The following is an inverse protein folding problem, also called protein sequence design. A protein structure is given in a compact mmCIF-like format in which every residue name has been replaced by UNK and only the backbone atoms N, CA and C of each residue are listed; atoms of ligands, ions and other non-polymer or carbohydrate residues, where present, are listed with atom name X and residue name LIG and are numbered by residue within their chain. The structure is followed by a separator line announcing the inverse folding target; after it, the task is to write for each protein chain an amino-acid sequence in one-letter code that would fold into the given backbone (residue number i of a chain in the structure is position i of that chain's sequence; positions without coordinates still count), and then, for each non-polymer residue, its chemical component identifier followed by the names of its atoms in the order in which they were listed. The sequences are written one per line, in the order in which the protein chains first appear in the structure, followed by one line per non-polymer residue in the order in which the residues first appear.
data_IF_342450354227
#
_entry.id   IF_342450354227
#
_cell.length_a   1.000
_cell.length_b   1.000
_cell.length_c   1.000
_cell.angle_alpha   90.00
_cell.angle_beta   90.00
_cell.angle_gamma   90.00
#
_symmetry.space_group_name_H-M   'P 1'
#
loop_
_entity.id
_entity.type
_entity.pdbx_description
1 polymer ?
#
# COMPACT_ATOMS: atom_id res chain seq x y z
N UNK A 1 -11.02 7.16 -9.60
CA UNK A 1 -9.77 6.68 -9.11
C UNK A 1 -8.40 7.86 -8.74
N UNK A 2 -8.37 7.87 -7.28
CA UNK A 2 -7.39 8.95 -7.22
C UNK A 2 -6.20 8.35 -6.36
N UNK A 3 -5.65 7.45 -6.64
CA UNK A 3 -4.19 7.01 -6.58
C UNK A 3 -4.40 6.65 -4.73
N UNK A 4 -5.30 6.16 -3.90
CA UNK A 4 -5.41 6.01 -2.80
C UNK A 4 -5.91 6.68 -2.11
N UNK A 5 -5.81 8.55 -2.41
CA UNK A 5 -6.28 9.85 -1.90
C UNK A 5 -7.44 9.84 -1.22
N UNK A 6 -8.44 9.27 -1.68
CA UNK A 6 -10.11 8.70 -1.49
C UNK A 6 -10.03 7.84 -0.76
N UNK A 7 -10.03 6.60 -1.71
CA UNK A 7 -9.96 5.27 -1.26
C UNK A 7 -9.30 5.06 -0.07
N UNK A 8 -8.20 5.75 0.44
CA UNK A 8 -8.36 5.41 1.79
C UNK A 8 -9.08 5.34 2.69
N UNK A 9 -10.54 6.64 2.88
CA UNK A 9 -11.58 6.64 3.10
C UNK A 9 -12.40 5.95 3.05
N UNK A 10 -12.69 5.02 1.72
CA UNK A 10 -13.68 4.25 1.63
C UNK A 10 -12.74 2.75 2.60
N UNK A 11 -11.72 2.30 2.33
CA UNK A 11 -10.78 1.50 3.46
C UNK A 11 -11.31 1.58 4.45
N UNK A 12 -11.38 2.50 5.17
CA UNK A 12 -11.70 3.15 6.76
C UNK A 12 -12.95 2.42 6.57
N UNK A 13 -14.23 3.23 5.42
CA UNK A 13 -15.45 3.06 6.13
C UNK A 13 -15.47 1.51 6.21
N UNK A 14 -15.14 1.18 5.22
CA UNK A 14 -15.65 -0.77 4.66
C UNK A 14 -14.80 -1.51 6.02
N UNK A 15 -13.61 -1.15 6.93
CA UNK A 15 -13.26 -2.00 8.09
C UNK A 15 -14.37 -1.84 9.20
N UNK A 16 -14.97 -0.47 9.63
CA UNK A 16 -15.89 -0.09 10.12
C UNK A 16 -17.57 -1.24 10.06
N UNK A 17 -17.64 -1.02 8.61
CA UNK A 17 -18.94 -1.40 7.94
C UNK A 17 -18.64 -3.09 8.13
N UNK A 18 -17.37 -3.80 8.38
CA UNK A 18 -17.12 -5.41 8.77
C UNK A 18 -17.13 -5.66 10.23
N UNK A 19 -16.57 -4.69 11.26
CA UNK A 19 -16.14 -4.68 12.14
C UNK A 19 -18.12 -4.79 13.20
N UNK A 20 -19.01 -3.99 12.46
CA UNK A 20 -20.40 -3.89 13.07
C UNK A 20 -21.32 -5.07 12.68
N UNK A 21 -20.68 -5.84 11.30
CA UNK A 21 -21.52 -7.28 11.38
C UNK A 21 -20.08 -8.70 11.77
N UNK A 22 -18.90 -8.26 12.16
CA UNK A 22 -18.74 -9.21 13.30
C UNK A 22 -18.65 -9.77 14.49
N UNK A 23 -19.97 -10.06 14.34
CA UNK A 23 -20.27 -10.63 16.02
C UNK A 23 -19.54 -11.36 16.92
N UNK A 24 -18.83 -12.17 16.00
CA UNK A 24 -17.87 -13.40 16.81
C UNK A 24 -16.30 -12.30 17.11
N UNK A 25 -16.42 -11.27 16.69
CA UNK A 25 -15.19 -10.73 17.01
C UNK A 25 -14.08 -11.37 16.59
N UNK A 26 -14.22 -12.14 15.34
CA UNK A 26 -13.24 -12.33 14.37
C UNK A 26 -11.56 -11.38 13.97
N UNK A 27 -10.67 -11.88 13.96
CA UNK A 27 -9.46 -10.92 13.32
C UNK A 27 -10.08 -10.51 12.01
N UNK A 28 -9.74 -9.04 11.47
CA UNK A 28 -9.78 -8.18 10.47
C UNK A 28 -8.10 -8.36 9.82
N UNK A 29 -8.41 -8.58 8.33
CA UNK A 29 -6.66 -8.21 8.00
C UNK A 29 -7.10 -7.25 6.55
N UNK A 30 -6.43 -6.11 6.51
CA UNK A 30 -7.02 -5.06 5.06
C UNK A 30 -5.64 -5.73 4.38
N UNK A 31 -5.88 -6.08 3.48
CA UNK A 31 -5.60 -6.53 1.88
C UNK A 31 -5.31 -5.89 0.72
N UNK A 32 -4.09 -5.51 0.14
CA UNK A 32 -3.99 -4.58 -0.78
C UNK A 32 -2.73 -4.87 -1.99
N UNK A 33 -3.40 -4.80 -3.18
CA UNK A 33 -2.48 -4.90 -4.07
C UNK A 33 -1.95 -3.68 -4.75
N UNK A 34 -0.85 -3.10 -5.22
CA UNK A 34 -0.53 -2.29 -6.16
C UNK A 34 -1.10 -0.95 -5.71
N UNK A 35 -1.96 0.00 -6.06
CA UNK A 35 -2.53 1.00 -5.64
C UNK A 35 -3.81 0.14 -4.52
N UNK A 36 -4.26 -0.78 -4.43
CA UNK A 36 -4.91 -0.88 -3.21
C UNK A 36 -3.89 -1.13 -1.99
N UNK A 37 -2.69 -1.68 -2.24
CA UNK A 37 -2.14 -1.44 -1.21
C UNK A 37 -1.74 -0.31 -0.80
N UNK A 38 -1.14 0.94 -1.53
CA UNK A 38 -1.49 2.21 -1.01
C UNK A 38 -2.19 2.56 -0.32
N UNK A 39 -4.10 2.26 -0.84
CA UNK A 39 -5.02 2.81 -0.25
C UNK A 39 -5.03 2.21 1.47
N UNK A 40 -4.35 0.84 1.18
CA UNK A 40 -4.35 -0.31 2.80
C UNK A 40 -3.41 0.78 3.54
N UNK A 41 -2.64 1.29 3.43
CA UNK A 41 -1.05 1.93 3.91
C UNK A 41 -1.61 3.15 4.51
N UNK A 42 -2.31 4.00 3.54
CA UNK A 42 -2.49 5.63 3.48
C UNK A 42 -3.85 4.98 4.86
N UNK A 43 -4.74 4.34 4.55
CA UNK A 43 -6.08 4.14 5.66
C UNK A 43 -5.56 3.59 6.85
N UNK A 44 -3.95 3.08 7.85
CA UNK A 44 -3.41 3.05 8.46
C UNK A 44 -3.59 3.79 9.27
N UNK A 45 -3.14 5.13 9.04
CA UNK A 45 -3.07 6.51 9.60
C UNK A 45 -4.44 7.13 10.24
N UNK A 46 -5.34 6.39 9.96
CA UNK A 46 -6.56 6.97 10.18
C UNK A 46 -7.27 6.11 10.82
N UNK A 47 -8.12 6.30 12.45
CA UNK A 47 -8.34 4.81 13.48
C UNK A 47 -9.26 4.00 12.64
N UNK A 48 -8.75 2.80 12.95
CA UNK A 48 -9.42 1.36 12.79
C UNK A 48 -10.20 1.02 13.55
N UNK A 49 -10.94 0.25 13.10
CA UNK A 49 -11.37 -1.02 14.33
C UNK A 49 -10.90 -1.58 15.20
N UNK A 50 -10.92 -2.03 16.57
CA UNK A 50 -10.12 -2.98 17.23
C UNK A 50 -9.90 -4.10 16.43
N UNK A 51 -10.83 -4.85 15.99
CA UNK A 51 -10.92 -6.16 15.21
C UNK A 51 -9.65 -5.95 13.88
N UNK A 52 -9.45 -4.90 13.53
CA UNK A 52 -8.58 -5.04 12.75
C UNK A 52 -7.09 -5.24 13.52
N UNK A 53 -5.99 -6.16 12.90
CA UNK A 53 -4.84 -6.73 13.73
C UNK A 53 -3.84 -7.11 12.99
N UNK A 54 -4.51 -6.80 11.46
CA UNK A 54 -2.96 -6.03 11.09
C UNK A 54 -2.94 -5.87 9.29
N UNK A 55 -2.16 -5.31 8.73
CA UNK A 55 -2.39 -5.30 7.22
C UNK A 55 -1.63 -5.45 6.14
N UNK A 56 -1.71 -6.30 5.29
CA UNK A 56 -1.06 -6.85 4.00
C UNK A 56 -0.73 -6.18 2.62
N UNK A 57 0.57 -5.56 2.24
CA UNK A 57 0.52 -4.77 1.47
C UNK A 57 1.36 -5.34 0.01
N UNK A 58 0.74 -5.52 -1.06
CA UNK A 58 1.72 -6.01 -1.76
C UNK A 58 1.75 -5.13 -3.00
N UNK A 59 2.98 -4.72 -3.09
CA UNK A 59 4.17 -3.79 -4.50
C UNK A 59 3.22 -2.49 -4.42
N UNK A 60 2.58 -1.87 -3.15
CA UNK A 60 2.18 -0.49 -2.73
C UNK A 60 3.57 0.08 -2.82
N UNK A 61 2.80 1.26 -4.10
CA UNK A 61 3.71 2.20 -3.81
C UNK A 61 3.79 3.22 -3.15
N UNK A 62 4.86 4.37 -2.73
CA UNK A 62 4.91 5.23 -1.42
C UNK A 62 4.71 6.66 -1.85
N UNK A 63 4.31 7.23 -3.07
CA UNK A 63 3.44 8.15 -3.38
C UNK A 63 3.58 8.16 -4.62
N UNK A 64 2.07 8.77 -4.87
CA UNK A 64 1.79 9.34 -6.85
C UNK A 64 2.87 9.64 -7.01
N UNK A 65 3.15 11.27 -6.65
CA UNK A 65 4.64 11.38 -7.48
C UNK A 65 5.26 10.76 -7.89
N UNK A 66 5.78 9.93 -6.70
CA UNK A 66 6.88 9.28 -7.04
C UNK A 66 6.98 8.17 -8.07
N UNK A 67 5.17 7.40 -7.90
CA UNK A 67 5.32 6.46 -8.89
C UNK A 67 5.39 7.05 -10.39
N UNK A 68 4.87 7.90 -10.61
CA UNK A 68 4.57 8.94 -12.23
C UNK A 68 5.88 9.43 -12.12
N UNK A 69 7.14 9.40 -11.78
CA UNK A 69 8.59 9.77 -11.51
C UNK A 69 9.08 8.53 -12.35
N UNK A 70 9.18 7.47 -11.39
CA UNK A 70 9.27 6.29 -12.04
C UNK A 70 9.03 5.49 -12.97
N UNK A 71 8.21 5.79 -13.33
CA UNK A 71 6.84 5.71 -14.52
C UNK A 71 7.76 6.27 -15.62
N UNK A 72 7.38 7.10 -15.84
CA UNK A 72 8.39 8.39 -16.89
C UNK A 72 9.46 8.03 -17.10
N UNK A 73 10.48 8.07 -15.94
CA UNK A 73 11.61 7.36 -16.33
C UNK A 73 11.97 6.08 -16.81
N UNK A 74 11.45 4.94 -16.59
CA UNK A 74 11.45 3.63 -16.75
C UNK A 74 10.93 2.96 -17.70
N UNK A 75 9.93 3.70 -18.23
CA UNK A 75 9.29 3.36 -19.58
C UNK A 75 9.09 4.72 -20.48
N UNK A 76 9.40 5.27 -20.84
CA UNK A 76 9.72 6.68 -21.43
C UNK A 76 10.78 7.01 -21.72
N UNK A 77 11.82 6.78 -20.73
CA UNK A 77 12.61 7.69 -20.50
C UNK A 77 13.12 8.90 -20.36
N UNK A 78 12.07 9.99 -19.60
CA UNK A 78 11.90 11.11 -19.39
C UNK A 78 12.72 11.47 -18.08
N UNK A 79 13.53 12.09 -18.47
CA UNK A 79 14.18 12.51 -17.11
C UNK A 79 13.51 13.98 -16.41
N UNK A 80 12.75 14.48 -17.49
CA UNK A 80 12.34 16.25 -17.13
C UNK A 80 10.82 15.83 -16.93
N UNK A 81 10.36 15.46 -15.64
CA UNK A 81 8.81 15.80 -15.53
C UNK A 81 8.21 16.45 -14.74
N UNK A 82 8.97 17.15 -13.74
CA UNK A 82 8.56 18.14 -12.92
C UNK A 82 7.30 19.29 -13.29
N UNK A 83 7.57 19.46 -14.90
CA UNK A 83 6.50 20.66 -15.36
C UNK A 83 5.16 19.69 -15.87
N UNK A 84 5.61 18.69 -16.06
CA UNK A 84 3.99 17.69 -16.41
C UNK A 84 3.32 17.09 -15.49
N UNK A 85 4.47 16.69 -13.88
CA UNK A 85 3.75 16.59 -12.79
C UNK A 85 2.94 17.66 -11.96
N UNK A 86 3.77 18.72 -12.37
CA UNK A 86 3.26 20.46 -11.83
C UNK A 86 1.66 20.46 -12.53
N UNK A 87 1.19 19.71 -14.02
CA UNK A 87 0.20 19.76 -14.53
C UNK A 87 -1.43 19.15 -14.00
N UNK A 88 -0.69 17.92 -13.52
CA UNK A 88 -1.35 16.59 -13.37
C UNK A 88 -1.83 17.16 -12.66
N UNK A 89 -0.37 17.80 -11.36
CA UNK A 89 -1.07 17.74 -9.56
C UNK A 89 -2.88 18.88 -9.93
N UNK A 90 -2.41 20.27 -11.05
CA UNK A 90 -2.82 20.96 -11.12
C UNK A 90 -4.48 20.20 -11.70
N UNK A 91 -4.48 19.40 -12.31
CA UNK A 91 -5.31 18.76 -13.11
C UNK A 91 -6.58 17.71 -12.04
N UNK A 92 -5.96 17.49 -11.16
CA UNK A 92 -6.31 16.40 -9.97
C UNK A 92 -6.59 17.29 -9.33
N UNK A 93 -6.42 18.56 -8.89
CA UNK A 93 -7.15 19.76 -7.81
C UNK A 93 -8.39 20.06 -8.30
N UNK A 94 -8.57 20.35 -10.56
CA UNK A 94 -9.53 20.85 -10.34
C UNK A 94 -11.11 19.92 -10.77
N UNK A 95 -10.44 18.98 -11.07
CA UNK A 95 -11.53 17.78 -11.61
C UNK A 95 -11.86 16.91 -10.49
N UNK A 96 -10.45 16.23 -9.96
CA UNK A 96 -10.73 14.72 -8.57
C UNK A 96 -10.56 15.58 -7.66
N UNK A 97 -10.28 17.36 -7.23
CA UNK A 97 -10.95 17.50 -6.03
C UNK A 97 -10.10 16.65 -4.90
N UNK A 98 -8.44 16.22 -5.30
CA UNK A 98 -7.54 16.07 -4.66
C UNK A 98 -6.12 16.78 -4.83
N UNK A 99 -4.94 16.73 -3.91
CA UNK A 99 -3.91 16.79 -4.15
C UNK A 99 -2.93 15.75 -4.76
N UNK A 100 -1.85 15.57 -5.57
CA UNK A 100 -1.26 14.86 -5.55
C UNK A 100 -0.44 14.40 -4.53
N UNK A 101 0.28 15.21 -3.72
CA UNK A 101 0.21 14.67 -2.51
C UNK A 101 -0.84 14.02 -1.38
N UNK A 102 -1.66 14.14 -1.67
CA UNK A 102 -2.86 13.37 -0.89
C UNK A 102 -2.65 11.99 -0.90
N UNK A 103 -1.90 11.60 -2.02
CA UNK A 103 -1.66 10.53 -2.63
C UNK A 103 -0.80 9.84 -1.81
N UNK A 104 -0.41 9.87 -0.68
CA UNK A 104 0.93 9.82 0.28
C UNK A 104 0.77 8.63 1.21
N UNK A 105 2.19 7.86 1.58
CA UNK A 105 2.09 6.96 2.65
C UNK A 105 2.99 7.45 3.62
N UNK A 106 3.36 8.04 3.37
CA UNK A 106 4.29 8.40 4.41
C UNK A 106 4.41 9.00 5.78
N UNK A 107 2.99 9.81 6.13
CA UNK A 107 2.61 10.22 7.01
C UNK A 107 1.90 9.15 7.56
N UNK A 108 1.16 8.20 7.15
CA UNK A 108 0.27 7.37 7.78
C UNK A 108 1.39 5.86 7.94
N UNK A 109 2.59 5.72 7.46
CA UNK A 109 2.99 5.21 8.24
C UNK A 109 4.19 4.97 9.12
N UNK A 110 4.10 6.35 9.13
CA UNK A 110 5.13 6.58 10.60
C UNK A 110 3.94 6.84 11.96
N UNK A 111 2.74 7.15 11.38
CA UNK A 111 1.49 6.78 12.30
C UNK A 111 0.71 5.87 13.00
N UNK A 112 1.29 4.43 11.83
CA UNK A 112 0.92 3.73 11.91
C UNK A 112 0.89 2.69 13.33
N UNK A 113 0.09 1.90 13.89
CA UNK A 113 0.39 1.14 15.11
C UNK A 113 -0.34 -0.22 14.69
N UNK A 114 -0.09 -0.54 13.33
CA UNK A 114 -0.88 -2.11 13.24
C UNK A 114 0.08 -2.56 12.75
N UNK A 115 0.70 -4.41 12.84
CA UNK A 115 1.59 -4.85 12.15
C UNK A 115 1.01 -5.09 10.78
N UNK A 116 2.58 -4.49 9.70
CA UNK A 116 2.04 -5.00 8.00
C UNK A 116 3.16 -5.94 7.86
N UNK A 117 2.69 -6.49 6.86
CA UNK A 117 3.89 -7.63 6.31
C UNK A 117 2.95 -6.90 4.71
N UNK A 118 4.57 -6.54 3.94
CA UNK A 118 5.06 -6.39 2.98
C UNK A 118 5.59 -7.62 2.07
N UNK A 119 5.10 -7.19 1.01
CA UNK A 119 5.18 -8.28 -0.31
C UNK A 119 5.97 -6.81 -1.76
N UNK A 120 6.91 -7.69 -2.18
CA UNK A 120 7.31 -7.20 -3.41
C UNK A 120 8.07 -8.00 -4.47
N UNK A 121 7.83 -7.80 -6.16
CA UNK A 121 8.67 -8.30 -6.35
C UNK A 121 10.06 -7.85 -6.85
N UNK A 122 10.91 -8.79 -6.38
CA UNK A 122 12.27 -8.32 -6.73
C UNK A 122 12.40 -7.37 -8.27
N UNK A 123 11.74 -7.93 -9.48
CA UNK A 123 11.83 -8.12 -10.76
C UNK A 123 10.57 -6.54 -11.44
N UNK A 124 9.90 -6.38 -10.15
CA UNK A 124 8.84 -5.07 -10.49
C UNK A 124 9.84 -4.12 -10.89
N UNK A 125 9.24 -3.59 -12.74
CA UNK A 125 9.98 -2.23 -13.18
C UNK A 125 8.12 -1.19 -13.04
N UNK A 126 7.30 -1.56 -12.74
CA UNK A 126 6.46 -1.16 -12.62
C UNK A 126 5.79 0.14 -10.95
N UNK A 127 6.03 -0.75 -10.24
CA UNK A 127 6.21 -0.14 -8.72
C UNK A 127 7.68 -0.57 -8.36
N UNK A 128 8.86 0.39 -8.48
CA UNK A 128 10.03 -0.39 -8.14
C UNK A 128 10.26 -0.78 -6.07
N UNK A 129 10.73 -1.79 -6.34
CA UNK A 129 10.42 -2.21 -4.71
C UNK A 129 11.40 -1.38 -4.05
N UNK A 130 11.91 -0.29 -4.38
CA UNK A 130 11.99 0.95 -3.49
C UNK A 130 11.00 1.09 -2.73
N UNK A 131 9.55 1.35 -3.23
CA UNK A 131 8.76 2.13 -2.42
C UNK A 131 8.09 1.14 -1.53
N UNK A 132 8.09 0.14 -1.22
CA UNK A 132 8.06 -0.80 -0.30
C UNK A 132 9.01 -0.50 0.75
N UNK A 133 10.19 -1.01 0.46
CA UNK A 133 11.52 -0.50 0.91
C UNK A 133 11.29 0.54 1.90
N UNK A 134 10.65 1.60 1.24
CA UNK A 134 10.72 3.27 2.24
C UNK A 134 9.23 3.12 2.67
N UNK A 135 8.69 2.54 2.48
CA UNK A 135 7.27 1.80 3.03
C UNK A 135 7.84 1.44 4.33
N UNK A 136 8.56 0.46 4.26
CA UNK A 136 8.54 -0.42 5.55
C UNK A 136 10.25 0.40 6.61
N UNK A 137 11.10 0.98 5.95
CA UNK A 137 11.72 1.93 6.53
C UNK A 137 10.79 2.79 7.60
N UNK A 138 9.70 3.04 7.08
CA UNK A 138 8.85 4.47 7.72
C UNK A 138 8.04 3.83 8.88
N UNK A 139 7.37 2.67 8.42
CA UNK A 139 6.60 1.75 9.30
C UNK A 139 7.00 1.86 10.57
N UNK A 140 6.53 2.47 12.01
CA UNK A 140 6.97 2.64 13.43
C UNK A 140 6.23 1.52 13.67
N UNK A 141 5.33 0.79 13.40
CA UNK A 141 4.56 -0.41 13.92
C UNK A 141 5.83 -1.92 13.51
N UNK A 142 5.19 -3.26 14.43
CA UNK A 142 5.44 -4.83 13.96
C UNK A 142 5.57 -4.62 12.08
N UNK A 143 6.87 -4.84 11.69
CA UNK A 143 6.99 -5.40 9.96
C UNK A 143 7.66 -6.36 9.97
N UNK A 144 7.16 -6.67 8.64
CA UNK A 144 7.71 -7.75 7.81
C UNK A 144 7.94 -7.27 6.15
N UNK A 145 9.14 -7.65 5.69
CA UNK A 145 9.20 -7.47 4.51
C UNK A 145 10.00 -8.77 3.48
N UNK A 146 8.61 -9.12 2.47
CA UNK A 146 9.19 -10.23 1.87
C UNK A 146 9.41 -9.84 0.45
N UNK A 147 10.80 -10.12 -0.05
CA UNK A 147 11.05 -9.58 -1.48
C UNK A 147 11.06 -11.22 -2.12
N UNK A 148 10.18 -11.47 -2.86
CA UNK A 148 10.15 -12.68 -3.92
C UNK A 148 11.22 -12.34 -5.19
N UNK A 149 12.25 -13.50 -4.91
CA UNK A 149 13.18 -13.15 -6.50
C UNK A 149 12.00 -13.05 -7.60
N UNK A 150 13.03 -12.61 -8.98
CA UNK A 150 12.15 -12.18 -10.42
C UNK A 150 10.37 -12.48 -10.61
N UNK A 151 9.96 -11.91 -9.65
CA UNK A 151 8.65 -11.56 -9.58
C UNK A 151 8.63 -10.15 -10.23
N UNK A 152 7.97 -10.39 -11.12
CA UNK A 152 7.19 -9.17 -11.84
C UNK A 152 6.11 -8.16 -10.70
N UNK A 153 5.40 -7.27 -11.63
CA UNK A 153 4.42 -6.69 -10.91
C UNK A 153 3.04 -7.19 -10.61
N UNK A 154 2.37 -7.54 -9.67
CA UNK A 154 1.23 -8.52 -9.16
C UNK A 154 1.64 -9.74 -9.21
N UNK A 155 2.91 -10.64 -9.13
CA UNK A 155 3.22 -11.79 -9.61
C UNK A 155 3.67 -12.30 -8.45
N UNK A 156 3.91 -11.65 -7.61
CA UNK A 156 5.08 -12.40 -5.83
C UNK A 156 3.79 -13.82 -5.77
N UNK A 157 2.60 -13.62 -5.65
CA UNK A 157 1.83 -15.01 -5.11
C UNK A 157 2.19 -15.78 -6.09
N UNK A 158 2.09 -15.82 -7.61
CA UNK A 158 2.58 -17.07 -8.51
C UNK A 158 3.95 -17.34 -8.27
N UNK A 159 4.51 -16.56 -8.35
CA UNK A 159 6.41 -16.66 -8.33
C UNK A 159 6.64 -17.24 -7.42
N UNK A 160 6.03 -17.37 -6.20
CA UNK A 160 6.77 -17.57 -5.05
C UNK A 160 5.34 -18.42 -3.95
N UNK A 161 4.31 -19.10 -4.62
CA UNK A 161 2.94 -19.37 -4.29
C UNK A 161 3.31 -19.91 -2.63
N UNK A 162 4.17 -21.43 -2.30
CA UNK A 162 4.04 -21.51 -1.04
C UNK A 162 4.77 -20.73 0.05
N UNK A 163 6.10 -20.27 -0.63
CA UNK A 163 6.04 -19.02 0.58
C UNK A 163 5.52 -17.90 0.68
N UNK A 164 4.72 -17.22 -0.29
CA UNK A 164 4.01 -16.36 -0.16
C UNK A 164 2.28 -16.72 0.68
N UNK A 165 2.07 -18.02 0.55
CA UNK A 165 1.13 -18.73 1.57
C UNK A 165 1.55 -18.86 3.03
N UNK A 166 2.69 -19.37 3.37
CA UNK A 166 3.76 -19.73 4.33
C UNK A 166 3.51 -17.72 5.23
N UNK A 167 4.06 -17.29 5.16
CA UNK A 167 4.26 -15.73 5.05
C UNK A 167 3.09 -15.29 5.77
N UNK A 168 1.90 -15.72 5.22
CA UNK A 168 0.29 -14.91 5.09
C UNK A 168 -0.16 -16.02 6.01
N UNK A 169 0.19 -17.01 6.74
CA UNK A 169 -0.30 -17.98 7.57
C UNK A 169 0.44 -18.03 8.69
N UNK A 170 2.16 -17.49 9.00
CA UNK A 170 2.81 -16.89 10.15
C UNK A 170 2.42 -15.68 10.57
N UNK A 171 1.74 -14.67 9.49
CA UNK A 171 1.63 -13.30 10.02
C UNK A 171 -0.03 -13.35 10.76
N UNK A 172 -0.89 -14.53 10.53
CA UNK A 172 -2.15 -14.23 10.84
C UNK A 172 -2.15 -15.40 11.98
N UNK A 173 -1.07 -16.35 12.75
CA UNK A 173 -0.87 -16.98 13.76
C UNK A 173 -0.04 -16.13 14.67
N UNK A 174 0.81 -15.07 14.14
CA UNK A 174 1.14 -13.94 15.31
C UNK A 174 0.25 -12.92 16.34
N UNK A 175 -0.75 -12.60 14.72
CA UNK A 175 -1.91 -11.48 15.20
C UNK A 175 -3.26 -11.71 15.24
N UNK A 176 -3.67 -12.72 15.45
CA UNK A 176 -4.68 -13.30 15.26
C UNK A 176 -5.32 -13.32 16.97
N UNK A 177 -4.47 -13.32 18.08
CA UNK A 177 -4.96 -12.86 19.70
C UNK A 177 -5.34 -11.73 20.06
#
# INVERSE_FOLDING_TARGET
ITFGAKEQWDVQQWSYYIAARNREKLPIYLYGESMGAAAVLMASGHKLPEEVKGLIADCGFCSMKRQLQDIAANWFHLGWVELLLFRVDLFCRMFGRFRMSDADTIEAMKKNKRPVLFFHGEADTYVVPENSLYNYALCGAPKELVIIPEARHLCAPYAAPELYRQKLLDFFEKYDN
#
